data_IF_656422190956
#
_entry.id   IF_656422190956
#
_cell.length_a   1.000
_cell.length_b   1.000
_cell.length_c   1.000
_cell.angle_alpha   90.00
_cell.angle_beta   90.00
_cell.angle_gamma   90.00
#
_symmetry.space_group_name_H-M   'P 1'
#
loop_
_entity.id
_entity.type
_entity.pdbx_description
1 polymer ?
#
# COMPACT_ATOMS: atom_id res chain seq x y z
N UNK A 1 -15.82 -64.02 -9.72
CA UNK A 1 -15.83 -62.19 -8.72
C UNK A 1 -14.10 -62.43 -8.31
N UNK A 2 -13.43 -61.72 -9.16
CA UNK A 2 -12.43 -61.11 -8.10
C UNK A 2 -12.14 -59.75 -8.45
N UNK A 3 -11.70 -59.05 -6.56
CA UNK A 3 -11.67 -57.91 -6.49
C UNK A 3 -10.97 -57.06 -7.27
N UNK A 4 -10.52 -55.84 -7.35
CA UNK A 4 -9.70 -55.26 -8.02
C UNK A 4 -8.38 -54.85 -6.79
N UNK A 5 -7.28 -54.67 -6.53
CA UNK A 5 -6.06 -54.22 -5.43
C UNK A 5 -6.44 -52.36 -5.90
N UNK A 6 -6.12 -51.99 -4.59
CA UNK A 6 -6.03 -50.59 -4.88
C UNK A 6 -4.28 -50.13 -5.03
N UNK A 7 -4.22 -49.49 -6.47
CA UNK A 7 -2.79 -48.59 -6.61
C UNK A 7 -3.25 -46.96 -7.17
N UNK A 8 -2.87 -46.55 -6.10
CA UNK A 8 -3.08 -45.33 -5.87
C UNK A 8 -3.39 -44.32 -4.74
N UNK A 9 -1.95 -44.93 -3.75
CA UNK A 9 -1.88 -43.64 -2.59
C UNK A 9 -0.35 -43.73 -2.37
N UNK A 10 0.33 -43.96 -2.61
CA UNK A 10 1.48 -43.55 -2.99
C UNK A 10 2.46 -42.45 -3.56
N UNK A 11 2.06 -41.94 -4.64
CA UNK A 11 2.36 -40.77 -5.21
C UNK A 11 2.18 -39.27 -4.61
N UNK A 12 1.33 -39.40 -4.02
CA UNK A 12 0.40 -37.95 -3.51
C UNK A 12 1.89 -37.33 -2.08
N UNK A 13 2.07 -38.74 -1.38
CA UNK A 13 2.50 -38.24 0.05
C UNK A 13 3.96 -37.81 -0.07
N UNK A 14 4.85 -37.73 -1.28
CA UNK A 14 6.22 -37.51 -1.60
C UNK A 14 6.18 -36.34 -1.68
N UNK A 15 5.65 -35.45 -2.72
CA UNK A 15 5.35 -34.09 -3.13
C UNK A 15 5.57 -33.19 -2.16
N UNK A 16 4.47 -33.22 -1.09
CA UNK A 16 4.33 -32.23 0.05
C UNK A 16 4.90 -32.42 1.08
N UNK A 17 6.25 -33.31 1.00
CA UNK A 17 7.32 -33.24 1.93
C UNK A 17 8.50 -32.86 1.81
N UNK A 18 8.42 -32.66 0.56
CA UNK A 18 10.07 -31.88 -0.03
C UNK A 18 9.14 -30.35 -0.23
N UNK A 19 8.32 -29.82 -0.63
CA UNK A 19 8.04 -28.56 -0.62
C UNK A 19 8.39 -27.67 0.47
N UNK A 20 8.08 -28.42 2.14
CA UNK A 20 8.09 -27.47 3.40
C UNK A 20 9.57 -26.59 4.20
N UNK A 21 10.72 -27.22 3.73
CA UNK A 21 11.88 -27.03 4.16
C UNK A 21 12.55 -26.20 3.39
N UNK A 22 12.25 -25.37 2.15
CA UNK A 22 12.96 -24.70 1.12
C UNK A 22 12.51 -23.23 1.27
N UNK A 23 11.13 -23.03 1.03
CA UNK A 23 10.17 -21.57 1.72
C UNK A 23 10.05 -21.41 2.65
N UNK A 24 10.74 -21.52 3.74
CA UNK A 24 11.03 -21.27 5.15
C UNK A 24 12.27 -20.62 5.52
N UNK A 25 12.76 -21.07 4.80
CA UNK A 25 14.70 -20.88 4.65
C UNK A 25 14.78 -19.61 3.95
N UNK A 26 14.21 -19.45 2.78
CA UNK A 26 14.85 -18.44 1.92
C UNK A 26 13.70 -16.96 2.33
N UNK A 27 12.48 -17.63 2.50
CA UNK A 27 11.37 -16.17 3.37
C UNK A 27 12.49 -15.78 4.70
N UNK A 28 12.64 -16.73 5.58
CA UNK A 28 13.56 -16.24 6.56
C UNK A 28 15.02 -15.75 6.80
N UNK A 29 15.56 -15.85 5.68
CA UNK A 29 17.08 -15.30 5.37
C UNK A 29 16.74 -13.94 4.30
N UNK A 30 16.02 -13.26 3.84
CA UNK A 30 15.82 -12.39 3.00
C UNK A 30 14.96 -11.49 4.18
N UNK A 31 14.08 -11.95 5.04
CA UNK A 31 13.51 -10.96 6.06
C UNK A 31 14.85 -10.61 6.94
N UNK A 32 15.55 -11.75 7.18
CA UNK A 32 16.79 -11.31 8.27
C UNK A 32 18.19 -10.70 7.82
N UNK A 33 17.71 -10.22 6.72
CA UNK A 33 18.88 -9.42 6.37
C UNK A 33 18.69 -8.39 5.90
N UNK A 34 17.31 -7.49 6.04
CA UNK A 34 15.99 -6.20 5.51
C UNK A 34 16.45 -6.35 7.11
N UNK A 35 15.76 -6.84 7.92
CA UNK A 35 15.83 -6.69 9.28
C UNK A 35 16.99 -5.94 10.26
N UNK A 36 17.59 -6.75 9.51
CA UNK A 36 19.48 -6.52 10.17
C UNK A 36 19.85 -5.27 9.47
N UNK A 37 20.01 -5.01 8.31
CA UNK A 37 20.28 -3.60 7.78
C UNK A 37 19.45 -2.45 8.24
N UNK A 38 17.83 -2.69 7.96
CA UNK A 38 17.35 -1.11 8.89
C UNK A 38 17.61 -1.04 10.44
N UNK A 39 17.77 -2.08 11.09
CA UNK A 39 17.72 -2.36 12.59
C UNK A 39 19.22 -1.88 13.03
N UNK A 40 20.49 -1.84 11.89
CA UNK A 40 21.80 -1.89 12.42
C UNK A 40 21.60 0.04 12.20
N UNK A 41 21.18 0.42 11.05
CA UNK A 41 20.87 1.96 11.11
C UNK A 41 20.27 2.72 12.55
N UNK A 42 19.28 1.96 13.14
CA UNK A 42 19.07 2.39 14.14
C UNK A 42 19.62 2.14 15.69
N UNK A 43 20.62 1.22 15.82
CA UNK A 43 21.30 0.65 16.92
C UNK A 43 22.87 0.59 16.39
N UNK A 44 23.56 1.82 15.83
CA UNK A 44 24.84 2.13 15.57
C UNK A 44 24.44 3.50 16.39
N UNK A 45 24.59 4.05 17.79
CA UNK A 45 25.00 5.24 18.30
C UNK A 45 26.52 5.45 18.74
N UNK A 46 26.78 6.42 18.19
CA UNK A 46 28.04 6.91 18.29
C UNK A 46 29.65 5.95 18.67
N UNK A 47 30.49 6.18 17.69
CA UNK A 47 31.86 6.19 18.32
C UNK A 47 32.40 7.23 17.78
N UNK A 48 32.23 8.73 18.26
CA UNK A 48 32.61 10.06 17.66
C UNK A 48 34.09 10.15 18.06
N UNK A 49 34.65 10.05 16.92
CA UNK A 49 36.06 11.21 17.15
C UNK A 49 35.77 12.38 16.46
N UNK A 50 35.69 13.52 16.88
CA UNK A 50 35.19 14.17 17.55
C UNK A 50 36.17 15.56 16.33
N UNK A 51 35.06 16.81 15.49
CA UNK A 51 35.49 17.58 16.00
C UNK A 51 33.59 18.21 15.64
N UNK A 52 33.69 19.34 16.38
CA UNK A 52 32.75 20.22 16.70
C UNK A 52 32.27 21.18 15.75
N UNK A 53 31.06 20.44 14.67
CA UNK A 53 30.26 21.55 14.09
C UNK A 53 29.13 20.26 13.68
N UNK A 54 27.76 20.73 14.45
CA UNK A 54 26.58 19.86 14.37
C UNK A 54 26.08 19.49 12.76
N UNK A 55 26.52 18.63 11.87
CA UNK A 55 26.27 18.48 10.67
C UNK A 55 25.37 17.07 10.31
N UNK A 56 24.72 17.54 10.73
CA UNK A 56 23.58 15.99 10.48
C UNK A 56 23.31 16.14 8.98
N UNK A 57 23.89 14.74 8.05
CA UNK A 57 24.33 14.91 6.46
C UNK A 57 23.13 15.17 6.39
N UNK A 58 22.91 16.06 5.65
CA UNK A 58 21.21 16.46 4.67
C UNK A 58 20.93 15.41 3.96
N UNK A 59 19.67 15.10 3.70
CA UNK A 59 18.81 13.65 3.06
C UNK A 59 19.06 14.44 1.50
N UNK A 60 19.06 12.85 0.53
CA UNK A 60 18.95 13.87 -0.99
C UNK A 60 17.42 14.25 -1.05
N UNK A 61 17.59 15.57 -2.34
CA UNK A 61 16.59 15.77 -2.00
C UNK A 61 15.52 17.14 -1.66
N UNK A 62 16.73 17.24 -0.04
CA UNK A 62 16.28 18.39 0.66
C UNK A 62 17.06 20.13 0.31
N UNK A 63 16.32 20.73 0.03
CA UNK A 63 17.16 22.23 0.08
C UNK A 63 17.03 22.85 1.75
N UNK A 64 18.16 22.78 2.97
CA UNK A 64 17.92 23.18 3.83
C UNK A 64 17.58 24.84 3.65
N UNK A 65 17.74 25.26 2.97
CA UNK A 65 18.05 26.87 2.98
C UNK A 65 17.02 27.39 2.38
N UNK A 66 16.20 26.99 1.30
CA UNK A 66 14.86 27.03 0.87
C UNK A 66 13.66 26.62 1.57
N UNK A 67 13.87 25.60 2.37
CA UNK A 67 12.77 25.21 3.28
C UNK A 67 13.03 25.63 4.44
N UNK A 68 14.52 26.31 4.41
CA UNK A 68 13.65 26.76 5.98
C UNK A 68 13.55 28.62 5.66
N UNK A 69 13.18 29.19 4.77
CA UNK A 69 12.76 29.89 4.28
C UNK A 69 10.62 30.46 4.25
N UNK A 70 11.03 28.93 3.04
CA UNK A 70 9.42 28.42 2.81
C UNK A 70 8.43 28.18 4.50
N UNK A 71 9.47 27.38 5.23
CA UNK A 71 8.92 27.11 6.77
C UNK A 71 8.60 28.04 7.58
N UNK A 72 9.42 29.61 7.70
CA UNK A 72 9.46 30.32 8.12
C UNK A 72 7.94 31.50 7.66
N UNK A 73 7.86 31.60 6.55
CA UNK A 73 6.37 31.96 5.91
C UNK A 73 5.39 31.24 6.11
N UNK A 74 5.37 29.59 6.17
CA UNK A 74 3.97 29.22 5.85
C UNK A 74 3.60 28.39 6.91
N UNK A 75 4.78 28.03 8.15
CA UNK A 75 4.31 26.96 9.11
C UNK A 75 4.52 28.01 10.29
N UNK A 76 3.86 28.53 11.08
CA UNK A 76 3.22 29.30 12.38
C UNK A 76 4.13 28.48 13.32
N UNK A 77 4.66 29.13 13.66
CA UNK A 77 5.66 29.13 15.35
C UNK A 77 6.97 27.55 14.76
N UNK A 78 7.34 27.59 13.69
CA UNK A 78 8.42 26.65 13.45
C UNK A 78 9.53 27.12 13.88
N UNK A 79 10.20 26.63 14.59
CA UNK A 79 11.43 27.56 15.39
C UNK A 79 13.15 26.79 14.31
N UNK A 80 13.84 27.62 14.25
CA UNK A 80 14.94 27.41 13.16
C UNK A 80 15.36 26.95 14.31
N UNK A 81 16.86 25.86 13.92
CA UNK A 81 17.61 25.35 13.02
C UNK A 81 16.31 23.80 12.73
N UNK A 82 15.96 23.67 11.75
CA UNK A 82 15.13 22.51 11.36
C UNK A 82 16.11 21.47 10.96
N UNK A 83 15.91 20.14 11.22
CA UNK A 83 16.33 18.75 10.59
C UNK A 83 15.11 18.20 10.25
N UNK A 84 16.31 17.04 9.16
CA UNK A 84 15.32 16.51 7.95
C UNK A 84 16.42 14.84 7.98
N UNK A 85 15.19 13.93 8.00
CA UNK A 85 15.24 12.66 7.70
C UNK A 85 14.19 12.13 7.08
N UNK A 86 15.20 11.27 6.03
CA UNK A 86 14.04 10.66 5.61
C UNK A 86 13.32 9.24 6.08
N UNK A 87 12.26 9.60 5.81
CA UNK A 87 11.66 7.89 6.19
C UNK A 87 11.44 7.22 5.31
N UNK A 88 12.11 5.84 6.08
CA UNK A 88 11.89 4.22 5.02
C UNK A 88 10.54 4.12 4.88
N UNK A 89 10.49 4.03 3.76
CA UNK A 89 9.57 2.34 3.08
C UNK A 89 9.03 2.88 2.07
N UNK A 90 8.55 4.15 1.83
CA UNK A 90 8.12 4.88 0.31
C UNK A 90 8.71 4.60 -0.39
N UNK A 91 8.20 3.67 -2.25
CA UNK A 91 8.73 3.38 -3.02
C UNK A 91 8.51 4.06 -4.11
N UNK A 92 7.77 4.95 -4.14
CA UNK A 92 6.91 5.82 -4.84
C UNK A 92 7.18 7.82 -5.06
N UNK A 93 6.94 7.69 -3.52
CA UNK A 93 7.27 9.79 -3.80
C UNK A 93 7.90 9.27 -1.91
N UNK A 94 8.86 10.33 -1.97
CA UNK A 94 9.65 10.81 -0.99
C UNK A 94 9.28 11.38 0.20
N UNK A 95 8.74 10.65 1.13
CA UNK A 95 8.63 11.46 2.67
C UNK A 95 9.40 11.43 3.82
N UNK A 96 9.90 13.11 4.04
CA UNK A 96 11.08 13.21 5.27
C UNK A 96 10.38 13.79 6.64
N UNK A 97 10.47 13.52 7.20
CA UNK A 97 10.63 13.95 9.12
C UNK A 97 11.27 15.34 8.56
N UNK A 98 10.25 16.58 9.33
CA UNK A 98 11.03 17.48 9.85
C UNK A 98 10.60 18.31 10.93
N UNK A 99 11.82 18.32 11.65
CA UNK A 99 12.10 17.86 13.47
C UNK A 99 12.53 19.89 13.24
N UNK A 100 11.69 20.33 14.12
CA UNK A 100 12.53 22.08 14.47
C UNK A 100 12.98 21.82 15.68
N UNK A 101 13.78 22.86 16.05
CA UNK A 101 14.28 23.38 17.83
C UNK A 101 13.56 23.28 18.98
N UNK A 102 12.36 23.40 18.97
CA UNK A 102 11.21 23.33 19.64
C UNK A 102 10.31 21.50 19.49
N UNK A 103 11.44 20.54 18.84
CA UNK A 103 10.67 19.46 18.83
C UNK A 103 9.42 19.43 17.98
N UNK A 104 8.65 20.32 17.55
CA UNK A 104 7.61 19.64 16.40
C UNK A 104 8.15 19.48 15.41
N UNK A 105 7.37 18.35 14.67
CA UNK A 105 7.41 17.61 13.67
C UNK A 105 6.79 17.84 12.74
N UNK A 106 7.13 17.71 11.49
CA UNK A 106 5.79 17.47 10.42
C UNK A 106 6.41 16.45 9.01
N UNK A 107 5.88 15.94 8.34
CA UNK A 107 5.65 14.71 7.26
C UNK A 107 5.72 15.78 6.17
N UNK A 108 7.12 15.94 5.23
CA UNK A 108 7.77 16.81 3.84
C UNK A 108 6.90 15.60 2.92
N UNK A 109 6.45 15.71 2.13
CA UNK A 109 6.25 14.81 0.96
C UNK A 109 6.63 15.14 -0.23
N UNK A 110 7.20 14.84 -1.75
CA UNK A 110 7.58 15.45 -2.50
C UNK A 110 7.55 14.25 -4.08
N UNK A 111 7.81 14.14 -5.08
CA UNK A 111 8.39 13.38 -5.96
C UNK A 111 9.51 12.95 -5.61
N UNK A 112 9.84 11.27 -6.39
CA UNK A 112 11.19 10.54 -6.14
C UNK A 112 11.99 11.97 -6.88
N UNK A 113 13.60 11.35 -7.07
CA UNK A 113 14.66 11.55 -7.32
C UNK A 113 14.61 11.12 -8.78
N UNK A 114 14.90 12.07 -9.88
CA UNK A 114 15.11 11.77 -11.39
C UNK A 114 13.97 12.23 -11.83
N UNK A 115 13.87 11.24 -13.43
CA UNK A 115 12.85 11.34 -14.49
C UNK A 115 11.94 11.31 -13.40
N UNK A 116 10.29 12.14 -13.57
CA UNK A 116 9.26 12.73 -13.16
C UNK A 116 8.12 11.66 -14.30
N UNK A 117 7.38 10.33 -14.00
CA UNK A 117 6.47 9.76 -14.51
C UNK A 117 5.32 10.69 -14.65
N UNK A 118 4.96 11.32 -15.50
CA UNK A 118 3.93 12.12 -15.62
C UNK A 118 2.78 12.36 -14.58
N UNK A 119 1.58 11.92 -14.52
CA UNK A 119 0.61 12.54 -13.43
C UNK A 119 0.84 11.46 -12.18
N UNK A 120 1.95 10.74 -12.07
CA UNK A 120 1.66 9.80 -10.97
C UNK A 120 2.54 10.43 -9.79
N UNK A 121 2.82 11.54 -9.65
CA UNK A 121 3.79 12.32 -8.54
C UNK A 121 3.29 13.55 -8.20
N UNK A 122 1.80 14.06 -9.00
CA UNK A 122 1.44 15.12 -8.44
C UNK A 122 0.67 15.67 -6.44
N UNK A 123 1.91 16.49 -6.53
CA UNK A 123 1.74 16.85 -4.97
C UNK A 123 0.50 17.55 -4.67
N UNK A 124 0.02 18.72 -6.24
CA UNK A 124 -0.90 19.16 -5.72
C UNK A 124 -2.38 18.36 -6.00
N UNK A 125 -2.60 17.50 -6.46
CA UNK A 125 -3.24 16.65 -6.41
C UNK A 125 -3.18 15.95 -4.98
N UNK A 126 -2.53 15.64 -4.98
CA UNK A 126 -2.36 14.72 -3.17
C UNK A 126 -3.02 15.48 -2.39
N UNK A 127 -2.09 17.01 -2.19
CA UNK A 127 -2.41 17.91 -1.37
C UNK A 127 -4.20 18.24 -1.59
N UNK A 128 -4.62 18.23 -2.74
CA UNK A 128 -5.73 18.32 -2.84
C UNK A 128 -6.77 17.60 -1.79
N UNK A 129 -6.69 16.45 -2.47
CA UNK A 129 -7.38 15.26 -1.59
C UNK A 129 -7.30 15.11 -0.02
N UNK A 130 -5.86 15.01 0.48
CA UNK A 130 -6.09 14.88 1.78
C UNK A 130 -6.39 16.62 2.57
N UNK A 131 -6.58 17.39 1.91
CA UNK A 131 -7.06 18.91 2.19
C UNK A 131 -8.41 18.90 2.81
N UNK A 132 -9.79 18.29 1.74
CA UNK A 132 -10.77 17.95 1.42
C UNK A 132 -11.31 16.90 2.14
N UNK A 133 -10.26 15.63 2.42
CA UNK A 133 -10.89 14.81 3.52
C UNK A 133 -10.72 15.71 5.06
N UNK A 134 -9.67 15.89 5.81
CA UNK A 134 -9.30 16.84 6.76
C UNK A 134 -10.44 17.71 7.47
N UNK A 135 -11.75 17.73 6.79
CA UNK A 135 -13.17 18.42 7.25
C UNK A 135 -13.76 17.51 8.17
N UNK A 136 -13.89 15.97 7.40
CA UNK A 136 -14.31 14.67 6.78
C UNK A 136 -14.28 13.92 8.67
N UNK A 137 -15.15 12.93 8.69
CA UNK A 137 -14.61 12.18 9.37
C UNK A 137 -13.56 10.88 9.12
N UNK A 138 -13.28 11.09 7.84
CA UNK A 138 -11.89 10.24 7.10
C UNK A 138 -10.19 10.69 7.91
N UNK A 139 -9.80 9.94 8.71
CA UNK A 139 -8.65 9.85 9.25
C UNK A 139 -7.32 10.51 8.38
N UNK A 140 -6.98 11.61 8.43
CA UNK A 140 -6.15 12.10 7.51
C UNK A 140 -5.26 12.96 8.52
N UNK A 141 -3.95 12.92 7.46
CA UNK A 141 -3.03 14.02 8.97
C UNK A 141 -3.70 14.51 7.92
N UNK A 142 -3.24 16.15 9.66
CA UNK A 142 -3.73 17.99 8.91
C UNK A 142 -2.69 18.66 7.81
N UNK A 143 -3.38 19.23 6.52
CA UNK A 143 -2.32 19.37 5.87
C UNK A 143 -1.55 21.31 6.73
N UNK A 144 -0.46 21.63 6.09
CA UNK A 144 0.49 22.69 6.48
C UNK A 144 0.18 23.66 5.14
N UNK A 145 0.25 23.09 4.23
CA UNK A 145 0.56 23.46 2.80
C UNK A 145 0.99 23.40 2.00
N UNK A 146 1.25 23.53 0.97
CA UNK A 146 1.56 22.98 -0.58
C UNK A 146 2.69 24.37 -1.07
N UNK A 147 4.01 23.67 -1.77
CA UNK A 147 4.77 24.85 -2.47
C UNK A 147 5.15 23.96 -3.69
N UNK A 148 4.09 24.78 -5.14
CA UNK A 148 4.43 24.64 -6.82
C UNK A 148 5.94 25.08 -7.08
N UNK A 149 6.51 26.46 -6.13
CA UNK A 149 7.61 26.73 -7.25
C UNK A 149 8.88 25.73 -6.49
N UNK A 150 9.29 25.21 -8.18
CA UNK A 150 10.39 24.45 -7.31
C UNK A 150 11.69 24.52 -7.51
N UNK A 151 11.80 26.01 -7.11
CA UNK A 151 13.06 26.80 -6.73
C UNK A 151 13.26 26.75 -5.42
N UNK A 152 12.61 26.02 -4.18
CA UNK A 152 12.42 26.14 -3.14
C UNK A 152 13.24 24.88 -2.75
N UNK A 153 13.07 24.20 -3.09
CA UNK A 153 13.41 22.36 -2.77
C UNK A 153 13.73 21.55 -4.15
N UNK A 154 13.80 22.15 -5.24
CA UNK A 154 14.22 21.46 -6.90
C UNK A 154 12.72 20.78 -7.30
N UNK A 155 11.84 20.68 -6.81
CA UNK A 155 10.73 19.77 -6.86
C UNK A 155 9.31 20.48 -6.44
N UNK A 156 8.08 20.22 -6.31
CA UNK A 156 6.57 20.67 -5.48
C UNK A 156 7.01 19.61 -4.39
N UNK A 157 6.33 20.25 -3.61
CA UNK A 157 5.99 19.39 -2.11
C UNK A 157 4.80 19.76 -1.19
N UNK A 158 4.67 18.85 -0.47
CA UNK A 158 3.36 19.36 0.27
C UNK A 158 4.14 19.18 1.47
N UNK A 159 3.78 19.87 2.92
CA UNK A 159 3.92 19.94 4.22
C UNK A 159 2.27 19.45 5.32
N UNK A 160 2.28 18.40 5.94
CA UNK A 160 1.44 18.08 6.79
C UNK A 160 1.99 17.68 8.20
N UNK A 161 0.92 17.84 9.20
CA UNK A 161 1.36 17.31 10.58
C UNK A 161 2.02 16.02 10.65
N UNK A 162 2.92 16.05 11.72
CA UNK A 162 3.63 14.35 11.80
C UNK A 162 2.41 13.54 12.40
N UNK A 163 1.76 12.76 11.99
CA UNK A 163 0.84 11.63 12.78
C UNK A 163 1.99 10.54 13.49
N UNK A 164 1.91 10.50 14.70
CA UNK A 164 2.80 9.40 15.48
C UNK A 164 2.26 7.80 15.71
N UNK A 165 2.31 6.94 15.50
CA UNK A 165 2.16 5.64 15.24
C UNK A 165 2.53 4.29 14.85
N UNK A 166 2.31 3.11 15.78
CA UNK A 166 2.69 2.15 14.88
C UNK A 166 2.13 1.91 13.08
N UNK A 167 2.86 1.47 12.01
CA UNK A 167 2.39 1.19 11.16
C UNK A 167 2.09 -0.53 10.90
N UNK A 168 1.48 -1.52 10.75
CA UNK A 168 1.40 -2.80 10.97
C UNK A 168 1.88 -3.62 9.16
N UNK A 169 3.49 -3.32 9.05
CA UNK A 169 3.30 -3.67 7.69
C UNK A 169 3.91 -5.81 7.59
N UNK A 170 4.22 -5.66 8.79
CA UNK A 170 4.81 -7.06 8.43
C UNK A 170 4.00 -7.82 10.17
N UNK A 171 4.16 -9.14 10.22
CA UNK A 171 4.08 -10.26 11.20
C UNK A 171 4.65 -9.41 12.63
N UNK A 172 6.06 -9.12 12.65
CA UNK A 172 6.75 -8.66 13.83
C UNK A 172 6.08 -7.28 14.83
N UNK A 173 5.28 -6.25 13.66
CA UNK A 173 4.51 -4.89 13.77
C UNK A 173 3.08 -5.64 14.45
N UNK A 174 2.81 -6.75 14.35
CA UNK A 174 1.50 -7.11 14.85
C UNK A 174 1.72 -7.35 16.67
N UNK A 175 3.43 -7.30 16.99
CA UNK A 175 3.21 -7.80 18.25
C UNK A 175 2.93 -5.95 19.47
N UNK A 176 3.19 -4.98 18.19
CA UNK A 176 2.42 -4.02 19.13
C UNK A 176 1.40 -3.63 19.58
N UNK A 177 0.58 -4.61 19.08
CA UNK A 177 -0.45 -5.11 19.52
C UNK A 177 -0.80 -6.53 19.74
N UNK A 178 -0.66 -6.89 21.08
CA UNK A 178 -0.10 -8.13 21.88
C UNK A 178 -1.39 -8.98 21.48
N UNK A 179 -2.42 -8.48 22.12
CA UNK A 179 -3.91 -9.41 22.63
C UNK A 179 -4.82 -9.31 21.14
N UNK A 180 -5.39 -10.78 20.81
CA UNK A 180 -6.03 -10.62 19.67
C UNK A 180 -7.64 -10.00 19.53
N UNK A 181 -7.85 -9.73 20.95
CA UNK A 181 -9.32 -9.09 20.57
C UNK A 181 -8.83 -7.39 20.02
N UNK A 182 -7.43 -6.76 20.39
CA UNK A 182 -7.33 -5.31 20.13
C UNK A 182 -6.83 -5.73 18.12
N UNK A 183 -6.02 -7.05 17.80
CA UNK A 183 -6.32 -6.47 16.75
C UNK A 183 -7.74 -7.41 15.50
N UNK A 184 -8.23 -7.82 16.43
CA UNK A 184 -9.74 -7.79 16.30
C UNK A 184 -10.42 -6.70 15.86
N UNK A 185 -10.24 -5.69 16.95
CA UNK A 185 -10.74 -4.40 16.59
C UNK A 185 -10.17 -3.33 15.74
N UNK A 186 -8.88 -3.53 15.20
CA UNK A 186 -8.25 -2.72 14.29
C UNK A 186 -9.11 -3.63 12.78
N UNK A 187 -8.86 -4.72 12.72
CA UNK A 187 -9.26 -5.41 11.76
C UNK A 187 -10.19 -4.89 11.26
N UNK A 188 -11.61 -4.38 12.58
CA UNK A 188 -13.15 -3.85 11.77
C UNK A 188 -12.97 -2.91 11.82
N UNK A 189 -11.97 -1.86 12.43
CA UNK A 189 -11.74 -0.37 11.90
C UNK A 189 -11.23 -0.17 10.69
N UNK A 190 -10.37 -1.19 9.98
CA UNK A 190 -9.89 -0.48 8.85
C UNK A 190 -11.32 -0.63 7.86
N UNK A 191 -11.97 -1.68 8.20
CA UNK A 191 -13.31 -2.00 7.71
C UNK A 191 -14.23 -0.37 7.44
N UNK A 192 -14.33 -0.32 8.74
CA UNK A 192 -15.28 1.36 9.21
C UNK A 192 -14.35 2.63 8.96
N UNK A 193 -13.39 2.80 8.47
CA UNK A 193 -12.74 3.64 8.24
C UNK A 193 -12.75 3.79 6.19
N UNK A 194 -12.87 2.75 5.85
CA UNK A 194 -13.27 2.76 4.16
C UNK A 194 -14.60 2.77 4.09
N UNK A 195 -15.48 2.47 4.92
CA UNK A 195 -16.74 3.02 4.96
C UNK A 195 -17.26 4.61 4.87
N UNK A 196 -15.94 5.05 5.66
CA UNK A 196 -16.10 6.85 5.99
C UNK A 196 -15.69 7.39 5.05
N UNK A 197 -14.16 6.98 4.14
CA UNK A 197 -14.06 7.25 2.94
C UNK A 197 -14.73 7.13 1.81
N UNK A 198 -16.02 6.37 1.63
CA UNK A 198 -16.62 5.91 0.53
C UNK A 198 -18.08 6.72 1.10
N UNK A 199 -18.15 7.06 2.04
CA UNK A 199 -19.75 8.06 2.71
C UNK A 199 -19.42 9.46 2.14
N UNK A 200 -18.19 10.40 2.07
CA UNK A 200 -18.06 11.47 1.93
C UNK A 200 -18.47 11.44 -0.07
N UNK A 201 -19.33 12.38 -0.05
CA UNK A 201 -19.84 13.54 -1.85
C UNK A 201 -18.32 14.18 -2.10
N UNK A 202 -17.93 13.32 -3.25
CA UNK A 202 -16.77 14.11 -4.04
C UNK A 202 -16.92 14.98 -4.62
N UNK A 203 -18.10 15.93 -4.72
CA UNK A 203 -19.19 17.01 -5.07
C UNK A 203 -18.96 18.12 -4.02
N UNK A 204 -19.29 17.72 -2.63
CA UNK A 204 -19.62 18.58 -1.36
C UNK A 204 -17.94 18.42 -1.13
N UNK A 205 -17.34 17.71 -0.81
CA UNK A 205 -15.71 17.84 -0.57
C UNK A 205 -15.18 18.71 -1.48
N UNK A 206 -15.27 18.77 -2.83
CA UNK A 206 -15.02 19.75 -3.96
C UNK A 206 -13.19 19.05 -4.24
N UNK A 207 -14.21 17.73 -4.78
CA UNK A 207 -13.31 16.30 -5.29
C UNK A 207 -13.89 16.11 -6.29
N UNK A 208 -15.18 17.00 -6.70
CA UNK A 208 -15.85 16.35 -8.23
C UNK A 208 -15.35 16.26 -9.41
N UNK A 209 -13.80 17.02 -9.45
CA UNK A 209 -12.81 17.15 -10.88
C UNK A 209 -12.07 16.06 -10.95
N UNK A 210 -11.91 15.29 -9.48
CA UNK A 210 -11.03 14.74 -9.30
C UNK A 210 -10.63 13.17 -10.21
N UNK A 211 -11.52 12.72 -11.13
CA UNK A 211 -11.37 11.69 -11.78
C UNK A 211 -13.23 11.60 -12.76
N UNK A 212 -12.96 11.06 -13.56
CA UNK A 212 -13.96 10.75 -14.31
C UNK A 212 -15.22 9.64 -13.28
N UNK A 213 -16.44 10.22 -13.06
CA UNK A 213 -17.36 9.13 -12.42
C UNK A 213 -17.85 8.10 -13.16
N UNK A 214 -18.04 8.19 -14.38
CA UNK A 214 -18.36 6.86 -15.25
C UNK A 214 -17.46 5.77 -15.81
N UNK A 215 -17.78 4.21 -15.92
CA UNK A 215 -17.26 3.72 -16.47
C UNK A 215 -16.10 2.86 -15.52
N UNK A 216 -15.96 3.64 -14.33
CA UNK A 216 -14.60 3.18 -13.52
C UNK A 216 -13.80 1.65 -14.00
N UNK A 217 -14.55 0.73 -13.72
CA UNK A 217 -14.21 -0.58 -13.90
C UNK A 217 -13.83 -1.36 -15.38
N UNK A 218 -14.44 -0.55 -16.18
CA UNK A 218 -14.18 -0.88 -17.70
C UNK A 218 -12.63 -0.01 -18.17
N UNK A 219 -12.83 1.80 -17.55
CA UNK A 219 -11.19 2.17 -17.66
C UNK A 219 -10.35 1.45 -17.00
N UNK A 220 -10.30 0.92 -15.59
CA UNK A 220 -9.17 0.37 -14.95
C UNK A 220 -9.00 -1.22 -15.76
N UNK A 221 -9.96 -1.87 -16.09
CA UNK A 221 -9.50 -2.85 -16.95
C UNK A 221 -9.28 -2.70 -18.23
N UNK A 222 -9.06 -1.52 -19.09
CA UNK A 222 -7.77 -0.97 -20.38
C UNK A 222 -6.97 -0.25 -19.51
N UNK A 223 -6.78 0.51 -18.54
CA UNK A 223 -5.43 0.47 -18.19
C UNK A 223 -4.55 -0.42 -17.80
N UNK A 224 -4.89 -1.00 -17.30
CA UNK A 224 -4.11 -2.23 -16.70
C UNK A 224 -3.82 -3.30 -17.17
N UNK A 225 -4.29 -3.59 -18.57
CA UNK A 225 -4.47 -4.91 -19.47
C UNK A 225 -2.74 -3.95 -20.53
N UNK A 226 -3.44 -2.50 -20.60
CA UNK A 226 -1.93 -1.86 -21.31
C UNK A 226 -1.10 -1.39 -20.55
N UNK A 227 -1.19 -1.65 -19.62
CA UNK A 227 0.00 -1.70 -18.28
C UNK A 227 0.67 -3.51 -18.37
N UNK A 228 0.24 -4.14 -18.85
CA UNK A 228 0.42 -5.83 -18.97
C UNK A 228 1.49 -5.45 -20.47
N UNK A 229 0.48 -5.55 -21.30
CA UNK A 229 1.44 -5.64 -22.39
C UNK A 229 2.41 -4.60 -22.56
N UNK A 230 2.90 -3.87 -21.52
CA UNK A 230 4.28 -2.88 -21.54
C UNK A 230 5.16 -3.13 -20.89
N UNK A 231 4.72 -4.38 -19.19
CA UNK A 231 5.69 -4.83 -18.52
C UNK A 231 5.81 -6.03 -18.68
N UNK A 232 5.07 -6.93 -19.45
CA UNK A 232 4.88 -8.40 -19.13
C UNK A 232 6.62 -8.87 -19.24
N UNK A 233 7.14 -9.75 -18.98
CA UNK A 233 8.50 -10.13 -19.14
C UNK A 233 8.17 -11.92 -19.89
N UNK A 234 6.92 -12.30 -19.60
CA UNK A 234 6.68 -13.62 -19.94
C UNK A 234 5.41 -13.62 -20.24
N UNK A 235 4.67 -14.87 -21.25
CA UNK A 235 3.46 -15.52 -21.37
C UNK A 235 2.76 -16.01 -19.84
N UNK A 236 1.82 -15.18 -19.60
CA UNK A 236 0.71 -15.83 -18.67
C UNK A 236 -0.76 -15.79 -18.96
N UNK A 237 -1.17 -16.50 -19.63
CA UNK A 237 -2.73 -16.92 -20.49
C UNK A 237 -3.81 -16.32 -19.00
N UNK A 238 -3.34 -16.86 -18.19
CA UNK A 238 -4.17 -16.26 -17.01
C UNK A 238 -4.99 -15.22 -17.07
N UNK A 239 -4.10 -14.20 -16.96
CA UNK A 239 -3.85 -12.38 -17.11
C UNK A 239 -5.42 -12.44 -18.18
N UNK A 240 -4.41 -12.48 -19.86
CA UNK A 240 -5.86 -12.46 -20.86
C UNK A 240 -7.28 -13.13 -20.64
N UNK A 241 -7.11 -14.34 -19.72
CA UNK A 241 -8.53 -14.84 -19.96
C UNK A 241 -8.98 -14.33 -18.62
N UNK A 242 -8.35 -13.37 -17.76
CA UNK A 242 -9.31 -13.25 -16.36
C UNK A 242 -9.79 -11.50 -17.24
N UNK A 243 -8.72 -11.49 -17.84
CA UNK A 243 -9.19 -9.93 -18.53
C UNK A 243 -10.59 -10.00 -19.07
N UNK A 244 -10.40 -10.70 -20.10
CA UNK A 244 -11.58 -11.14 -21.27
C UNK A 244 -13.12 -11.91 -20.30
N UNK A 245 -12.60 -12.19 -19.48
CA UNK A 245 -13.94 -12.71 -18.65
C UNK A 245 -14.31 -11.39 -17.59
N UNK A 246 -13.80 -10.77 -17.30
CA UNK A 246 -13.97 -9.35 -16.69
C UNK A 246 -14.86 -8.34 -17.51
N UNK A 247 -13.83 -8.42 -18.54
CA UNK A 247 -14.54 -7.51 -19.56
C UNK A 247 -15.47 -7.65 -20.45
N UNK A 248 -16.08 -9.15 -20.31
CA UNK A 248 -17.32 -9.26 -20.74
C UNK A 248 -18.79 -9.40 -19.30
N UNK A 249 -18.33 -9.39 -18.53
CA UNK A 249 -19.30 -9.15 -17.05
C UNK A 249 -19.44 -7.89 -15.93
N UNK A 250 -18.85 -7.20 -16.58
CA UNK A 250 -18.40 -5.86 -15.74
C UNK A 250 -20.03 -5.23 -14.88
N UNK A 251 -20.00 -5.08 -13.74
CA UNK A 251 -21.22 -4.84 -13.03
C UNK A 251 -21.84 -3.54 -13.29
N UNK A 252 -23.17 -3.47 -13.33
CA UNK A 252 -23.38 -2.09 -13.35
C UNK A 252 -22.78 -1.21 -12.16
N UNK A 253 -22.30 0.19 -12.73
CA UNK A 253 -21.61 1.01 -11.76
C UNK A 253 -22.85 1.60 -10.79
N UNK A 254 -22.77 1.82 -9.52
CA UNK A 254 -23.42 2.65 -8.84
C UNK A 254 -23.02 3.77 -8.77
N UNK A 255 -23.20 4.98 -7.84
CA UNK A 255 -22.81 6.39 -7.67
C UNK A 255 -21.17 5.88 -7.22
N UNK A 256 -20.36 6.91 -8.32
CA UNK A 256 -19.09 7.17 -7.77
C UNK A 256 -19.00 8.00 -6.14
N UNK A 257 -17.87 7.10 -5.75
CA UNK A 257 -17.11 7.37 -4.34
C UNK A 257 -15.84 8.07 -4.63
N UNK A 258 -15.38 8.62 -4.09
CA UNK A 258 -13.93 8.14 -3.36
C UNK A 258 -13.61 7.37 -3.36
N UNK A 259 -12.24 6.44 -4.33
CA UNK A 259 -11.67 5.19 -4.17
C UNK A 259 -9.90 5.81 -3.85
N UNK A 260 -9.44 5.24 -2.95
CA UNK A 260 -8.05 5.07 -2.40
C UNK A 260 -7.35 4.79 -3.63
N UNK A 261 -7.41 3.39 -3.88
CA UNK A 261 -6.95 2.75 -5.27
C UNK A 261 -6.03 1.83 -4.52
N UNK A 262 -5.67 2.08 -3.28
CA UNK A 262 -4.63 1.36 -2.94
C UNK A 262 -4.63 1.16 -1.16
N UNK A 263 -5.82 0.78 -0.44
CA UNK A 263 -6.30 0.50 0.48
C UNK A 263 -6.25 -0.72 1.35
N UNK A 264 -5.63 -0.54 2.26
CA UNK A 264 -5.04 -1.44 2.75
C UNK A 264 -4.01 -1.68 4.17
N UNK A 265 -3.86 -2.05 5.19
CA UNK A 265 -3.28 -2.09 6.42
C UNK A 265 -2.32 -1.36 6.83
N UNK A 266 -1.38 -1.75 6.11
CA UNK A 266 0.45 -0.71 5.94
C UNK A 266 -0.04 0.50 5.31
N UNK A 267 -0.76 0.76 4.74
CA UNK A 267 -1.30 2.03 4.26
C UNK A 267 -1.92 3.06 5.88
N UNK A 268 -2.08 2.71 6.68
CA UNK A 268 -2.35 3.43 8.21
C UNK A 268 -1.64 3.59 9.23
N UNK A 269 -1.61 4.35 9.85
CA UNK A 269 -0.90 4.94 10.92
C UNK A 269 -1.68 4.37 12.36
N UNK A 270 -1.68 3.82 12.82
CA UNK A 270 -2.68 3.75 14.58
C UNK A 270 -2.15 4.41 15.82
N UNK A 271 -3.34 4.65 16.05
CA UNK A 271 -2.92 4.94 17.78
C UNK A 271 -2.21 3.76 18.41
N UNK A 272 -1.50 4.15 19.36
CA UNK A 272 -1.39 2.94 20.72
C UNK A 272 -2.47 2.14 21.54
N UNK A 273 -4.02 2.65 21.04
CA UNK A 273 -5.22 2.13 21.23
C UNK A 273 -5.69 1.54 20.30
N UNK A 274 -4.94 1.65 18.99
CA UNK A 274 -5.37 0.84 17.79
C UNK A 274 -6.50 1.32 17.27
N UNK A 275 -7.03 2.49 16.74
CA UNK A 275 -7.42 3.12 16.57
C UNK A 275 -6.70 3.93 14.96
N UNK A 276 -7.46 3.87 13.91
CA UNK A 276 -6.92 4.39 12.45
C UNK A 276 -6.84 5.96 13.23
N UNK A 277 -5.20 6.44 13.14
CA UNK A 277 -4.65 8.14 13.69
C UNK A 277 -4.72 8.47 11.87
N UNK A 278 -4.10 7.93 11.35
CA UNK A 278 -4.45 8.51 9.45
C UNK A 278 -3.98 7.39 8.51
N UNK A 279 -5.06 7.55 7.34
CA UNK A 279 -5.13 6.90 6.28
C UNK A 279 -3.69 7.54 5.19
N UNK A 280 -2.92 6.82 4.70
CA UNK A 280 -1.78 7.50 4.33
C UNK A 280 -1.16 7.03 2.51
N UNK A 281 -0.93 7.54 1.81
CA UNK A 281 -0.89 7.44 0.57
C UNK A 281 -1.50 7.68 -0.93
N UNK A 282 -2.29 8.65 -0.89
CA UNK A 282 -3.60 8.87 -1.79
C UNK A 282 -3.22 9.32 -3.32
N UNK A 283 -1.92 8.78 -3.53
CA UNK A 283 -1.35 9.32 -4.93
C UNK A 283 -2.39 8.45 -6.23
N UNK A 284 -2.87 7.66 -5.63
CA UNK A 284 -4.02 6.62 -6.37
C UNK A 284 -5.12 6.77 -6.45
N UNK A 285 -5.29 7.93 -5.72
CA UNK A 285 -6.68 8.02 -5.36
C UNK A 285 -7.56 8.71 -6.56
N UNK A 286 -9.07 8.07 -6.25
CA UNK A 286 -9.69 9.04 -7.77
C UNK A 286 -11.01 8.98 -7.68
N UNK A 287 -11.94 9.29 -8.47
CA UNK A 287 -12.90 8.63 -8.37
C UNK A 287 -13.74 7.60 -8.97
N UNK A 288 -14.50 6.70 -8.54
CA UNK A 288 -14.99 5.39 -8.92
C UNK A 288 -16.21 4.18 -8.00
N UNK A 289 -15.76 3.30 -8.27
CA UNK A 289 -17.15 1.96 -8.23
C UNK A 289 -16.22 1.39 -6.17
N UNK A 290 -16.62 2.03 -5.35
CA UNK A 290 -16.40 1.72 -4.04
C UNK A 290 -16.19 0.12 -3.99
N UNK A 291 -16.27 -0.80 -4.60
CA UNK A 291 -16.24 -1.98 -4.50
C UNK A 291 -14.69 -2.29 -4.85
N UNK A 292 -14.59 -1.38 -5.78
CA UNK A 292 -12.76 -1.48 -6.51
C UNK A 292 -12.00 -1.80 -5.00
N UNK A 293 -12.45 -0.62 -4.21
CA UNK A 293 -11.60 -0.78 -2.37
C UNK A 293 -11.10 -1.93 -2.03
N UNK A 294 -12.87 -2.49 -1.67
CA UNK A 294 -13.42 -3.50 -0.95
C UNK A 294 -12.32 -4.61 -1.42
N UNK A 295 -12.72 -4.92 -3.01
CA UNK A 295 -12.34 -6.33 -3.53
C UNK A 295 -10.52 -5.69 -3.60
N UNK A 296 -10.23 -5.12 -3.58
CA UNK A 296 -8.48 -5.28 -3.48
C UNK A 296 -7.96 -5.25 -1.97
N UNK A 297 -9.15 -4.11 -0.85
CA UNK A 297 -8.27 -4.89 0.68
C UNK A 297 -8.97 -6.79 0.70
N UNK A 298 -9.34 -7.36 0.18
CA UNK A 298 -10.06 -8.37 0.15
C UNK A 298 -8.56 -9.20 -0.17
N UNK A 299 -8.02 -8.70 -1.67
CA UNK A 299 -6.97 -9.83 -1.91
C UNK A 299 -5.92 -9.55 -0.82
N UNK A 300 -5.62 -7.79 -0.26
CA UNK A 300 -4.48 -8.29 0.69
C UNK A 300 -4.65 -8.78 1.96
N UNK A 301 -5.71 -9.29 1.97
CA UNK A 301 -6.69 -9.97 3.55
C UNK A 301 -6.41 -11.61 3.43
N UNK A 302 -5.98 -12.07 4.24
CA UNK A 302 -5.45 -13.90 4.19
C UNK A 302 -6.50 -14.49 4.49
N UNK A 303 -7.32 -15.33 2.79
CA UNK A 303 -8.12 -16.27 3.36
C UNK A 303 -8.10 -17.21 4.61
N UNK A 304 -8.84 -17.35 4.87
CA UNK A 304 -9.34 -18.54 6.42
C UNK A 304 -8.52 -19.29 6.45
N UNK A 305 -7.60 -19.69 6.71
CA UNK A 305 -6.80 -21.28 6.68
C UNK A 305 -5.98 -21.31 5.45
N UNK A 306 -5.80 -20.16 4.45
CA UNK A 306 -5.12 -20.01 3.28
C UNK A 306 -3.54 -19.59 3.94
N UNK A 307 -2.52 -19.94 2.27
CA UNK A 307 -1.54 -18.63 2.77
C UNK A 307 -1.65 -17.29 2.23
N UNK A 308 -1.26 -16.34 2.97
CA UNK A 308 -1.34 -14.87 1.87
C UNK A 308 -0.84 -15.06 0.76
N UNK A 309 -1.37 -14.74 -0.23
CA UNK A 309 -0.95 -14.38 -1.50
C UNK A 309 0.09 -12.74 -1.07
N UNK A 310 1.03 -12.53 -0.94
CA UNK A 310 1.76 -11.32 -0.27
C UNK A 310 3.46 -12.20 -0.82
N UNK A 311 4.32 -10.55 -0.71
CA UNK A 311 5.13 -11.34 -0.87
C UNK A 311 5.57 -10.50 1.16
N UNK A 312 5.94 -11.53 1.56
CA UNK A 312 6.46 -11.62 3.50
C UNK A 312 5.12 -12.51 3.47
N UNK A 313 5.47 -12.18 5.11
CA UNK A 313 4.00 -12.44 5.75
C UNK A 313 3.52 -11.42 6.77
N UNK A 314 2.23 -10.66 6.04
CA UNK A 314 1.51 -9.23 6.11
C UNK A 314 1.40 -9.23 8.04
N UNK A 315 0.98 -8.39 8.75
CA UNK A 315 0.55 -8.20 9.73
C UNK A 315 -0.59 -8.75 10.12
N UNK A 316 -1.54 -9.00 9.30
CA UNK A 316 -2.86 -9.80 9.22
C UNK A 316 -3.05 -11.23 9.08
N UNK A 317 -1.85 -11.72 9.53
CA UNK A 317 -1.73 -13.05 9.50
C UNK A 317 -1.67 -13.60 10.86
N UNK A 318 -1.23 -12.47 11.97
CA UNK A 318 -1.28 -13.12 13.16
C UNK A 318 -2.81 -13.56 13.59
N UNK A 319 -2.78 -13.94 14.35
CA UNK A 319 -4.19 -14.26 15.58
C UNK A 319 -4.90 -13.60 15.96
N UNK A 320 -6.05 -13.08 15.98
CA UNK A 320 -7.16 -12.46 15.98
C UNK A 320 -7.43 -11.39 15.33
N UNK A 321 -6.74 -11.10 14.35
CA UNK A 321 -7.44 -10.40 12.71
C UNK A 321 -8.79 -10.73 12.07
N UNK A 322 -9.63 -10.40 11.75
CA UNK A 322 -10.63 -10.56 11.04
C UNK A 322 -11.08 -11.49 10.05
N UNK A 323 -11.49 -12.27 9.63
CA UNK A 323 -11.88 -12.78 8.61
C UNK A 323 -12.07 -12.42 7.24
N UNK A 324 -11.51 -12.12 6.14
CA UNK A 324 -12.03 -11.77 4.82
C UNK A 324 -13.85 -11.57 4.84
N UNK A 325 -14.59 -12.49 5.32
CA UNK A 325 -15.98 -12.69 5.33
C UNK A 325 -16.41 -11.82 6.41
N UNK A 326 -15.75 -11.57 7.64
CA UNK A 326 -16.44 -10.81 8.69
C UNK A 326 -15.88 -9.49 8.27
N UNK A 327 -14.68 -9.28 7.50
CA UNK A 327 -14.49 -7.40 6.62
C UNK A 327 -15.53 -7.06 6.12
N UNK A 328 -15.89 -8.13 5.44
CA UNK A 328 -17.52 -8.55 3.83
C UNK A 328 -18.52 -7.34 4.74
N UNK A 329 -18.97 -8.60 5.58
CA UNK A 329 -19.98 -8.39 6.29
C UNK A 329 -19.91 -6.80 7.44
N UNK A 330 -18.61 -6.31 7.79
CA UNK A 330 -18.88 -5.37 8.71
C UNK A 330 -19.12 -3.73 7.89
N UNK A 331 -18.38 -3.95 6.82
CA UNK A 331 -18.70 -3.16 5.43
C UNK A 331 -20.20 -2.88 4.64
N UNK A 332 -20.55 -4.57 4.97
CA UNK A 332 -22.08 -4.09 3.93
C UNK A 332 -22.53 -3.69 4.94
N UNK A 333 -22.78 -4.22 6.59
CA UNK A 333 -23.70 -3.62 7.65
C UNK A 333 -23.22 -2.08 7.92
N UNK A 334 -22.37 -2.02 7.33
CA UNK A 334 -22.15 0.00 8.22
C UNK A 334 -22.20 0.48 6.99
N UNK A 335 -22.23 0.43 5.81
CA UNK A 335 -22.69 1.31 4.36
C UNK A 335 -23.20 0.84 3.74
N UNK A 336 -24.32 -0.18 4.24
CA UNK A 336 -25.69 -0.63 3.62
C UNK A 336 -25.50 -0.98 1.71
N UNK A 337 -24.44 -1.19 1.64
CA UNK A 337 -23.81 -1.24 0.50
C UNK A 337 -24.31 -3.18 0.16
N UNK A 338 -24.68 -3.56 -1.13
CA UNK A 338 -24.72 -4.54 -1.48
C UNK A 338 -23.52 -5.13 -2.24
N UNK A 339 -22.84 -6.50 -1.76
CA UNK A 339 -21.99 -6.85 -2.22
C UNK A 339 -21.72 -8.01 -2.82
N UNK A 340 -22.97 -8.37 -3.74
CA UNK A 340 -23.37 -9.71 -4.28
C UNK A 340 -22.28 -9.86 -5.78
N UNK A 341 -21.78 -8.57 -5.71
CA UNK A 341 -20.34 -8.26 -6.95
C UNK A 341 -18.75 -8.51 -6.35
N UNK A 342 -18.85 -8.62 -5.13
CA UNK A 342 -17.12 -8.49 -4.73
C UNK A 342 -16.30 -9.53 -5.29
N UNK A 343 -17.11 -11.13 -5.80
CA UNK A 343 -16.22 -12.08 -6.16
C UNK A 343 -15.45 -11.53 -7.57
N UNK A 344 -16.14 -10.57 -8.10
CA UNK A 344 -15.61 -10.20 -9.04
C UNK A 344 -14.46 -8.66 -9.26
N UNK A 345 -15.49 -8.29 -8.35
CA UNK A 345 -13.97 -7.03 -7.66
C UNK A 345 -12.50 -7.76 -6.84
N UNK A 346 -12.78 -8.87 -5.96
CA UNK A 346 -11.57 -9.75 -5.82
C UNK A 346 -10.97 -9.60 -6.64
N UNK A 347 -11.71 -10.85 -7.92
CA UNK A 347 -10.73 -11.39 -9.14
C UNK A 347 -9.93 -9.77 -9.97
N UNK A 348 -10.44 -8.60 -9.90
CA UNK A 348 -10.31 -7.68 -10.09
C UNK A 348 -8.60 -7.26 -9.29
N UNK A 349 -9.04 -6.99 -8.54
CA UNK A 349 -7.76 -6.94 -7.50
C UNK A 349 -6.34 -7.64 -7.41
N UNK A 350 -6.95 -8.78 -7.63
CA UNK A 350 -5.79 -9.60 -7.73
C UNK A 350 -5.46 -9.55 -9.34
N UNK A 351 -6.04 -9.40 -10.40
CA UNK A 351 -5.59 -9.53 -11.60
C UNK A 351 -5.00 -8.27 -11.52
N UNK A 352 -5.28 -7.33 -10.79
CA UNK A 352 -4.07 -5.79 -10.84
C UNK A 352 -2.67 -6.16 -10.11
N UNK A 353 -2.90 -6.67 -9.01
CA UNK A 353 -1.90 -7.05 -8.44
C UNK A 353 -0.69 -7.69 -9.12
N UNK A 354 -1.61 -8.67 -9.52
CA UNK A 354 -0.43 -9.67 -10.47
C UNK A 354 0.45 -8.54 -11.76
N UNK A 355 -0.40 -7.68 -12.07
CA UNK A 355 0.50 -6.61 -13.56
C UNK A 355 1.18 -5.70 -12.24
N UNK A 356 0.69 -5.22 -11.76
CA UNK A 356 1.43 -4.26 -11.00
C UNK A 356 3.18 -5.12 -10.76
N UNK A 357 2.45 -6.25 -9.66
CA UNK A 357 3.60 -6.82 -9.38
C UNK A 357 4.85 -6.97 -10.36
N UNK A 358 4.30 -7.66 -11.39
CA UNK A 358 5.25 -8.04 -13.02
C UNK A 358 5.60 -6.78 -13.07
N UNK A 359 5.24 -5.72 -13.64
CA UNK A 359 6.10 -4.42 -13.50
C UNK A 359 7.26 -4.18 -12.55
N UNK A 360 6.73 -4.75 -11.38
CA UNK A 360 7.93 -4.54 -10.20
C UNK A 360 9.15 -5.61 -10.58
N UNK A 361 8.89 -6.70 -10.90
CA UNK A 361 9.72 -7.82 -11.31
C UNK A 361 10.45 -7.56 -12.78
N UNK A 362 9.76 -6.98 -13.85
CA UNK A 362 10.54 -6.14 -14.67
C UNK A 362 11.23 -5.26 -14.56
N UNK A 363 11.04 -4.20 -13.77
CA UNK A 363 12.36 -3.66 -13.32
C UNK A 363 13.71 -4.03 -12.79
N UNK A 364 12.87 -5.19 -11.47
CA UNK A 364 14.65 -5.62 -11.11
C UNK A 364 15.01 -6.63 -12.10
N UNK A 365 14.52 -7.12 -13.07
CA UNK A 365 15.25 -7.91 -13.74
C UNK A 365 15.87 -7.21 -14.97
N UNK A 366 15.43 -5.98 -15.25
CA UNK A 366 16.25 -5.22 -16.04
C UNK A 366 17.40 -4.36 -14.98
N UNK A 367 18.48 -4.76 -13.97
CA UNK A 367 18.86 -3.50 -12.97
C UNK A 367 18.70 -2.29 -12.68
N UNK A 368 17.66 -1.81 -12.94
CA UNK A 368 16.95 -0.91 -12.46
C UNK A 368 17.08 -0.29 -10.97
N UNK A 369 17.45 -1.14 -10.32
CA UNK A 369 17.86 -1.19 -9.12
C UNK A 369 18.82 -1.82 -8.05
N UNK A 370 19.91 -1.83 -9.19
CA UNK A 370 21.18 -2.07 -8.69
C UNK A 370 21.71 -3.43 -8.87
N UNK A 371 22.06 -4.44 -7.89
CA UNK A 371 22.40 -5.59 -7.88
C UNK A 371 20.77 -6.79 -8.26
N UNK A 372 20.81 -7.55 -9.15
CA UNK A 372 19.96 -8.54 -8.78
C UNK A 372 20.07 -9.37 -7.76
N UNK A 373 18.57 -9.12 -6.49
CA UNK A 373 18.67 -9.99 -5.37
C UNK A 373 18.29 -11.21 -5.76
N UNK A 374 18.60 -12.15 -5.15
CA UNK A 374 18.06 -13.38 -5.17
C UNK A 374 16.91 -13.63 -4.80
N UNK A 375 15.86 -12.83 -3.95
CA UNK A 375 14.24 -12.65 -3.89
C UNK A 375 13.52 -12.30 -5.38
N UNK A 376 14.28 -11.57 -6.30
CA UNK A 376 13.90 -11.32 -7.52
C UNK A 376 12.46 -12.85 -8.46
N UNK A 377 12.67 -14.55 -8.00
CA UNK A 377 12.32 -15.55 -8.25
C UNK A 377 11.23 -15.75 -7.51
N UNK A 378 10.99 -14.90 -6.44
CA UNK A 378 9.61 -15.02 -5.37
C UNK A 378 8.67 -13.52 -5.87
N UNK A 379 9.17 -13.11 -6.36
CA UNK A 379 7.93 -11.73 -7.61
C UNK A 379 7.54 -12.82 -8.93
N UNK A 380 8.08 -13.29 -9.50
CA UNK A 380 7.46 -14.33 -10.58
C UNK A 380 6.53 -15.44 -10.28
N UNK A 381 6.92 -16.03 -8.86
CA UNK A 381 6.46 -17.29 -8.47
C UNK A 381 4.53 -16.51 -7.53
N UNK A 382 4.84 -15.12 -7.33
CA UNK A 382 4.16 -14.37 -6.63
C UNK A 382 2.65 -13.91 -7.69
N UNK A 383 3.10 -13.75 -8.67
CA UNK A 383 2.57 -13.03 -10.37
C UNK A 383 1.53 -13.85 -10.71
N UNK A 384 2.23 -15.34 -10.61
CA UNK A 384 1.30 -16.75 -11.43
C UNK A 384 0.19 -16.67 -10.12
N UNK A 385 0.89 -16.92 -8.36
CA UNK A 385 -0.28 -17.23 -7.64
C UNK A 385 -1.54 -16.55 -7.37
N UNK A 386 -1.07 -14.88 -7.64
CA UNK A 386 -2.09 -13.69 -7.59
C UNK A 386 -3.13 -14.19 -8.99
N UNK A 387 -2.49 -14.39 -10.61
CA UNK A 387 -3.22 -14.69 -11.42
C UNK A 387 -4.10 -15.86 -11.32
N UNK A 388 -3.49 -16.89 -10.63
CA UNK A 388 -4.35 -18.03 -10.79
C UNK A 388 -5.59 -18.02 -9.65
N UNK A 389 -5.12 -16.98 -8.48
CA UNK A 389 -6.40 -16.46 -7.69
C UNK A 389 -7.54 -15.67 -8.05
N UNK A 390 -6.76 -14.63 -9.23
CA UNK A 390 -8.19 -14.20 -10.13
C UNK A 390 -8.57 -15.20 -11.11
N UNK A 391 -8.04 -15.78 -11.57
CA UNK A 391 -9.30 -16.93 -12.15
C UNK A 391 -10.05 -17.70 -11.24
N UNK A 392 -9.68 -17.82 -10.24
CA UNK A 392 -10.45 -18.80 -8.88
C UNK A 392 -11.36 -17.94 -8.09
N UNK A 393 -11.03 -16.78 -8.23
CA UNK A 393 -12.31 -15.59 -7.47
C UNK A 393 -13.21 -15.46 -8.59
N UNK A 394 -12.74 -15.39 -9.96
CA UNK A 394 -14.07 -15.01 -11.15
C UNK A 394 -15.15 -15.96 -11.70
N UNK A 395 -14.73 -17.32 -10.82
CA UNK A 395 -15.60 -18.61 -11.09
C UNK A 395 -16.24 -18.94 -10.01
N UNK A 396 -16.43 -18.30 -8.68
CA UNK A 396 -17.34 -18.31 -8.10
C UNK A 396 -18.06 -17.51 -7.80
#
# INVERSE_FOLDING_TARGET
>A
MKRPTPITAIAVSTAKQIAKPILSLLASDWLKRRSRREYACAAMGDEATGSDDGGATVPDGIDPAGLRAWFGEHVAGAEPPLRFERIAGGHSNLTYRVTDAGGRRWALRRPPLGKRLGSAHDMAREHKVVSALGPTDVPVAPVVGLCEDESVNGAPFYVMEFVEGPILRGLAEADSFPEQADRRAIGLRVADTLVAIHAVDPDAAGLGDLGRKEDYVARQLRRWQGQWEKSKTRELPAIDRVHERLSARIPAQGPATIVHGDYRLDNMILTPAGEVAAVVDWELCTLGDPLADVGLLMAYWPQRGGEAISLGQPANLAPGFPTQEELAARYAERSGRDLGQLDFFLALGYWKLAIILEGVYARYAAGGYGKVDPGIQGFAALVERLADAAEQAERG
#
